data_IF_938576295738
#
_entry.id   IF_938576295738
#
_cell.length_a   1.000
_cell.length_b   1.000
_cell.length_c   1.000
_cell.angle_alpha   90.00
_cell.angle_beta   90.00
_cell.angle_gamma   90.00
#
_symmetry.space_group_name_H-M   'P 1'
#
loop_
_entity.id
_entity.type
_entity.pdbx_description
1 polymer ?
#
# COMPACT_ATOMS: atom_id res chain seq x y z
N UNK A 1 -18.11 7.14 18.00
CA UNK A 1 -17.85 8.07 17.55
C UNK A 1 -18.99 8.52 16.91
N UNK A 2 -18.81 10.22 16.49
CA UNK A 2 -20.12 10.88 16.03
C UNK A 2 -20.22 10.71 14.52
N UNK A 3 -21.51 10.71 14.32
CA UNK A 3 -21.94 10.57 12.70
C UNK A 3 -21.05 10.86 11.71
N UNK A 4 -20.93 12.38 12.36
CA UNK A 4 -20.29 13.45 11.34
C UNK A 4 -18.97 13.24 11.04
N UNK A 5 -18.59 12.36 12.33
CA UNK A 5 -16.77 12.23 12.31
C UNK A 5 -16.83 10.50 10.87
N UNK A 6 -17.79 9.63 11.20
CA UNK A 6 -17.45 8.49 10.49
C UNK A 6 -18.10 9.30 8.84
N UNK A 7 -18.84 10.14 8.86
CA UNK A 7 -19.10 10.98 7.23
C UNK A 7 -17.73 11.34 6.81
N UNK A 8 -16.81 12.14 7.48
CA UNK A 8 -16.12 12.86 6.96
C UNK A 8 -14.77 12.01 6.35
N UNK A 9 -14.73 10.58 7.37
CA UNK A 9 -13.64 9.61 7.33
C UNK A 9 -14.26 8.82 5.64
N UNK A 10 -14.95 8.99 5.70
CA UNK A 10 -15.33 7.91 4.66
C UNK A 10 -15.14 8.72 3.29
N UNK A 11 -15.79 10.19 3.64
CA UNK A 11 -15.44 11.32 2.40
C UNK A 11 -14.00 11.57 2.41
N UNK A 12 -13.30 11.23 2.75
CA UNK A 12 -12.29 11.59 2.45
C UNK A 12 -10.96 10.70 1.84
N UNK A 13 -11.71 9.20 1.77
CA UNK A 13 -11.18 8.21 1.04
C UNK A 13 -11.80 8.04 0.06
N UNK A 14 -12.72 8.81 -0.80
CA UNK A 14 -13.55 8.75 -1.41
C UNK A 14 -12.74 9.82 -3.01
N UNK A 15 -12.32 9.27 -3.78
CA UNK A 15 -11.69 9.61 -4.60
C UNK A 15 -12.52 10.78 -5.84
N UNK A 16 -13.56 10.96 -5.45
CA UNK A 16 -14.46 11.81 -6.31
C UNK A 16 -14.55 12.92 -5.22
N UNK A 17 -13.93 13.46 -4.12
CA UNK A 17 -13.94 14.35 -3.50
C UNK A 17 -12.56 14.56 -2.92
N UNK A 18 -12.39 16.51 -2.89
CA UNK A 18 -10.93 16.63 -2.80
C UNK A 18 -11.10 16.60 -1.17
N UNK A 19 -9.90 16.80 0.03
CA UNK A 19 -9.65 16.87 0.93
C UNK A 19 -10.37 17.82 1.26
N UNK A 20 -10.44 19.22 1.03
CA UNK A 20 -10.63 20.69 1.26
C UNK A 20 -12.62 20.45 1.22
N UNK A 21 -12.97 19.70 0.03
CA UNK A 21 -14.43 19.32 -0.12
C UNK A 21 -14.93 19.25 0.94
N UNK A 22 -14.23 17.98 1.44
CA UNK A 22 -14.54 17.02 2.73
C UNK A 22 -14.66 17.84 4.33
N UNK A 23 -13.89 18.86 4.47
CA UNK A 23 -14.15 19.50 5.62
C UNK A 23 -14.95 21.00 5.19
N UNK A 24 -14.93 21.08 3.81
CA UNK A 24 -16.19 22.59 4.20
C UNK A 24 -17.77 21.68 4.39
N UNK A 25 -17.72 20.41 3.87
CA UNK A 25 -19.10 19.93 3.24
C UNK A 25 -19.33 18.99 5.32
N UNK A 26 -18.54 18.94 6.11
CA UNK A 26 -18.50 18.29 7.25
C UNK A 26 -18.23 19.69 8.32
N UNK A 27 -18.14 20.82 7.84
CA UNK A 27 -17.82 21.89 8.68
C UNK A 27 -16.97 21.75 9.76
N UNK A 28 -15.56 21.26 9.80
CA UNK A 28 -14.89 21.06 10.16
C UNK A 28 -13.27 21.47 9.99
N UNK A 29 -12.77 21.81 11.07
CA UNK A 29 -11.45 22.72 11.30
C UNK A 29 -10.55 21.83 11.64
N UNK A 30 -9.23 21.75 11.18
CA UNK A 30 -8.11 20.86 11.37
C UNK A 30 -7.98 21.27 12.88
N UNK A 31 -8.38 22.21 13.80
CA UNK A 31 -7.93 22.29 15.07
C UNK A 31 -9.04 20.90 16.07
N UNK A 32 -10.43 20.81 15.09
CA UNK A 32 -11.42 20.23 15.24
C UNK A 32 -11.09 18.68 15.12
N UNK A 33 -10.47 18.38 14.20
CA UNK A 33 -9.75 17.25 13.83
C UNK A 33 -8.87 16.77 14.42
N UNK A 34 -7.54 17.37 14.77
CA UNK A 34 -6.77 17.38 15.96
C UNK A 34 -7.33 16.89 16.76
N UNK A 35 -8.27 17.65 17.53
CA UNK A 35 -8.73 17.23 19.00
C UNK A 35 -9.59 15.68 19.05
N UNK A 36 -10.53 15.26 17.49
CA UNK A 36 -10.95 14.34 17.83
C UNK A 36 -10.12 13.04 17.48
N UNK A 37 -9.09 13.05 16.96
CA UNK A 37 -8.01 12.39 16.82
C UNK A 37 -7.13 11.66 17.57
N UNK A 38 -7.28 12.63 18.93
CA UNK A 38 -6.47 12.11 20.23
C UNK A 38 -7.64 11.28 20.85
N UNK A 39 -8.91 10.66 20.30
CA UNK A 39 -9.55 10.11 20.29
C UNK A 39 -9.29 9.01 19.49
N UNK A 40 -9.22 7.55 20.62
CA UNK A 40 -8.68 6.43 20.56
C UNK A 40 -9.45 5.58 19.13
N UNK A 41 -10.88 5.55 19.86
CA UNK A 41 -11.19 4.98 18.22
C UNK A 41 -11.43 5.46 17.49
N UNK A 42 -11.31 6.76 17.22
CA UNK A 42 -11.56 7.99 15.54
C UNK A 42 -10.16 7.82 15.28
N UNK A 43 -9.09 7.41 16.01
CA UNK A 43 -7.49 7.21 15.36
C UNK A 43 -7.62 5.70 15.17
N UNK A 44 -8.02 4.86 15.51
CA UNK A 44 -7.91 3.42 14.95
C UNK A 44 -9.01 3.37 13.92
N UNK A 45 -9.91 3.61 13.86
CA UNK A 45 -10.83 3.72 12.15
C UNK A 45 -10.47 4.80 11.30
N UNK A 46 -9.58 5.80 11.54
CA UNK A 46 -8.39 6.36 10.23
C UNK A 46 -7.42 5.85 9.81
N UNK A 47 -7.35 5.13 11.39
CA UNK A 47 -5.40 3.73 10.65
C UNK A 47 -5.70 2.43 10.01
N UNK A 48 -7.41 1.99 10.71
CA UNK A 48 -7.53 0.98 9.69
C UNK A 48 -8.23 1.24 8.10
N UNK A 49 -8.86 2.36 7.89
CA UNK A 49 -9.00 2.73 6.59
C UNK A 49 -7.74 3.13 5.60
N UNK A 50 -6.72 3.50 6.41
CA UNK A 50 -5.59 4.34 5.37
C UNK A 50 -4.70 2.35 5.67
N UNK A 51 -4.63 1.78 6.35
CA UNK A 51 -4.18 0.33 6.07
C UNK A 51 -5.39 -0.71 4.98
N UNK A 52 -6.46 -0.45 4.56
CA UNK A 52 -6.96 -0.83 3.60
C UNK A 52 -6.96 -0.15 2.71
N UNK A 53 -7.16 1.18 1.97
CA UNK A 53 -6.69 1.68 1.31
C UNK A 53 -5.56 1.73 0.31
N UNK A 54 -4.28 1.47 1.59
CA UNK A 54 -2.83 0.35 1.15
C UNK A 54 -3.51 -0.86 0.32
N UNK A 55 -3.53 -1.81 1.39
CA UNK A 55 -3.90 -2.87 0.78
C UNK A 55 -4.43 -2.98 -0.88
N UNK A 56 -5.52 -2.14 -0.92
CA UNK A 56 -6.08 -2.10 -2.61
C UNK A 56 -5.32 -1.39 -3.23
N UNK A 57 -4.47 -0.67 -2.89
CA UNK A 57 -3.35 0.45 -3.46
C UNK A 57 -2.41 -0.75 -4.33
N UNK A 58 -2.16 -1.90 -3.49
CA UNK A 58 -1.19 -3.03 -3.62
C UNK A 58 -1.62 -3.72 -4.98
N UNK A 59 -2.75 -4.34 -4.58
CA UNK A 59 -3.95 -5.34 -5.14
C UNK A 59 -3.83 -4.17 -6.85
N UNK A 60 -4.14 -2.95 -6.83
CA UNK A 60 -4.56 -2.33 -7.99
C UNK A 60 -3.29 -2.70 -8.91
N UNK A 61 -2.21 -1.86 -7.89
CA UNK A 61 -0.58 -2.37 -8.92
C UNK A 61 -0.29 -3.82 -9.01
N UNK A 62 -0.21 -4.69 -8.26
CA UNK A 62 -0.23 -6.33 -8.59
C UNK A 62 -0.61 -6.28 -10.32
N UNK A 63 -2.35 -5.72 -10.35
CA UNK A 63 -2.74 -6.26 -11.32
C UNK A 63 -2.26 -5.48 -12.23
N UNK A 64 -2.01 -4.43 -12.39
CA UNK A 64 -1.92 -4.08 -13.31
C UNK A 64 -0.50 -4.28 -13.98
N UNK A 65 0.43 -4.46 -13.12
CA UNK A 65 1.79 -5.46 -13.23
C UNK A 65 1.94 -6.85 -13.94
N UNK A 66 0.78 -6.84 -14.27
CA UNK A 66 0.33 -8.56 -14.50
C UNK A 66 0.59 -7.97 -15.91
N UNK A 67 -0.64 -7.24 -16.35
CA UNK A 67 -0.65 -6.40 -17.65
C UNK A 67 0.40 -5.89 -18.21
N UNK A 68 1.01 -5.69 -18.00
CA UNK A 68 2.26 -4.05 -17.81
C UNK A 68 3.08 -5.75 -18.53
N UNK A 69 3.28 -6.96 -17.65
CA UNK A 69 4.31 -7.90 -18.02
C UNK A 69 3.83 -8.29 -19.50
N UNK A 70 2.68 -9.03 -19.49
CA UNK A 70 1.89 -9.70 -20.51
C UNK A 70 2.59 -8.86 -21.70
N UNK A 71 1.88 -7.33 -21.93
CA UNK A 71 2.22 -6.59 -22.61
C UNK A 71 3.69 -6.00 -23.08
N UNK A 72 5.21 -6.40 -22.00
CA UNK A 72 6.38 -6.40 -22.78
C UNK A 72 6.49 -7.54 -23.23
N UNK A 73 6.11 -8.88 -22.87
CA UNK A 73 6.03 -9.71 -23.51
C UNK A 73 6.09 -9.89 -24.82
N UNK A 74 4.78 -9.62 -25.17
CA UNK A 74 4.34 -9.33 -26.21
C UNK A 74 5.03 -8.56 -27.37
N UNK A 75 5.68 -7.33 -27.04
CA UNK A 75 6.22 -6.28 -27.86
C UNK A 75 7.99 -6.94 -27.99
N UNK A 76 8.79 -7.86 -27.14
CA UNK A 76 9.48 -8.62 -27.46
C UNK A 76 9.68 -9.76 -27.89
N UNK A 77 8.27 -9.65 -28.99
CA UNK A 77 8.07 -11.03 -29.67
C UNK A 77 7.65 -10.45 -31.21
N UNK A 78 7.23 -8.73 -31.41
CA UNK A 78 7.09 -8.09 -32.04
C UNK A 78 8.25 -8.02 -33.51
N UNK A 79 7.90 -8.00 -34.82
CA UNK A 79 8.32 -7.88 -35.83
C UNK A 79 9.72 -6.19 -35.34
N UNK A 80 9.17 -5.57 -34.98
CA UNK A 80 10.16 -4.07 -34.96
C UNK A 80 11.73 -4.38 -33.89
N UNK A 81 12.27 -4.60 -34.64
CA UNK A 81 13.54 -5.46 -33.54
C UNK A 81 14.16 -3.92 -32.54
N UNK A 82 13.94 -2.78 -32.61
CA UNK A 82 14.57 -1.78 -31.69
C UNK A 82 13.65 -1.69 -30.57
N UNK A 83 12.09 -2.24 -31.24
CA UNK A 83 10.93 -1.73 -30.16
C UNK A 83 11.14 -3.67 -29.79
N UNK A 84 11.44 -4.75 -29.83
CA UNK A 84 11.63 -6.11 -29.16
C UNK A 84 12.95 -5.85 -28.52
N UNK A 85 13.82 -5.02 -29.09
CA UNK A 85 15.07 -5.33 -28.48
C UNK A 85 15.16 -4.37 -26.63
N UNK A 86 14.35 -3.39 -27.40
CA UNK A 86 14.22 -2.17 -25.99
C UNK A 86 13.11 -3.28 -24.83
N UNK A 87 12.06 -3.70 -25.29
CA UNK A 87 11.37 -4.53 -24.67
C UNK A 87 12.25 -5.98 -23.75
N UNK A 88 13.02 -6.73 -24.09
CA UNK A 88 13.90 -7.38 -23.69
C UNK A 88 14.65 -6.75 -22.15
N UNK A 89 15.34 -5.57 -22.50
CA UNK A 89 16.22 -4.84 -21.72
C UNK A 89 15.06 -4.52 -20.99
N UNK A 90 14.19 -3.93 -20.90
CA UNK A 90 12.85 -4.02 -19.47
C UNK A 90 12.42 -5.13 -19.36
N UNK A 91 12.54 -5.90 -19.45
CA UNK A 91 12.09 -7.50 -18.68
C UNK A 91 13.46 -7.31 -17.79
N UNK A 92 14.21 -7.40 -18.39
CA UNK A 92 15.88 -7.75 -17.86
C UNK A 92 15.86 -6.92 -16.66
N UNK A 93 15.67 -5.43 -16.88
CA UNK A 93 15.74 -4.34 -15.85
C UNK A 93 15.03 -5.19 -14.50
N UNK A 94 13.54 -5.03 -14.96
CA UNK A 94 12.66 -5.30 -14.02
C UNK A 94 13.16 -6.90 -12.87
N UNK A 95 13.21 -7.08 -13.65
CA UNK A 95 14.14 -8.57 -12.80
C UNK A 95 15.15 -8.65 -11.74
N UNK A 96 16.03 -7.46 -12.28
CA UNK A 96 17.41 -7.26 -11.63
C UNK A 96 16.66 -6.27 -9.87
N UNK A 97 15.58 -5.20 -9.92
CA UNK A 97 14.66 -4.67 -9.03
C UNK A 97 14.18 -5.40 -8.37
N UNK A 98 13.67 -6.81 -8.85
CA UNK A 98 12.63 -7.57 -8.38
C UNK A 98 13.15 -7.76 -6.85
N UNK A 99 14.73 -8.30 -7.54
CA UNK A 99 15.75 -8.93 -6.65
C UNK A 99 16.26 -8.59 -5.44
N UNK A 100 16.40 -7.45 -6.57
CA UNK A 100 16.61 -6.31 -5.17
C UNK A 100 15.79 -5.87 -3.78
N UNK A 101 14.67 -5.36 -4.29
CA UNK A 101 13.49 -5.81 -2.97
C UNK A 101 13.23 -6.99 -2.43
N UNK A 102 13.62 -7.67 -2.33
CA UNK A 102 13.28 -9.16 -2.08
C UNK A 102 14.15 -9.49 -0.84
N UNK A 103 15.16 -8.83 -1.37
CA UNK A 103 16.67 -8.96 -0.13
C UNK A 103 16.46 -7.58 0.60
N UNK A 104 16.06 -7.01 0.66
CA UNK A 104 15.50 -5.68 1.80
C UNK A 104 14.27 -5.76 2.71
N UNK A 105 13.03 -7.11 1.95
CA UNK A 105 11.94 -7.08 2.73
C UNK A 105 12.55 -8.31 3.53
N UNK A 106 13.57 -9.20 3.86
CA UNK A 106 13.83 -9.79 4.60
C UNK A 106 13.75 -9.29 6.04
N UNK A 107 12.29 -9.72 6.97
CA UNK A 107 11.71 -9.47 7.53
C UNK A 107 12.71 -9.46 9.19
N UNK A 108 11.93 -8.92 10.25
CA UNK A 108 13.13 -8.34 11.26
C UNK A 108 13.13 -10.13 11.50
N UNK A 109 14.42 -10.14 11.52
CA UNK A 109 15.43 -11.83 11.52
C UNK A 109 15.53 -11.71 13.70
N UNK A 110 13.88 -12.25 13.86
CA UNK A 110 14.18 -12.68 15.41
C UNK A 110 15.34 -13.22 15.92
N UNK A 111 15.99 -12.17 16.52
CA UNK A 111 17.61 -12.57 17.61
C UNK A 111 17.44 -13.57 17.89
N UNK A 112 18.60 -14.61 17.93
CA UNK A 112 18.63 -15.82 18.17
C UNK A 112 18.39 -16.20 19.43
N UNK A 113 18.64 -14.70 20.75
CA UNK A 113 18.09 -14.79 21.84
C UNK A 113 16.60 -14.68 21.83
N UNK A 114 15.73 -14.56 20.95
CA UNK A 114 14.22 -14.58 21.25
C UNK A 114 13.40 -16.11 20.57
N UNK A 115 14.12 -16.39 19.70
CA UNK A 115 13.87 -17.67 19.45
C UNK A 115 14.19 -18.46 19.97
N UNK A 116 15.66 -18.81 21.33
CA UNK A 116 15.49 -19.75 21.94
C UNK A 116 14.89 -19.63 23.46
N UNK A 117 14.41 -17.91 23.60
CA UNK A 117 13.26 -17.84 24.82
C UNK A 117 11.73 -18.42 24.14
N UNK A 118 11.53 -18.31 22.73
CA UNK A 118 10.35 -19.13 22.43
C UNK A 118 10.31 -20.25 22.21
N UNK A 119 11.75 -21.31 22.11
CA UNK A 119 11.75 -22.71 22.00
C UNK A 119 11.38 -23.22 23.85
N UNK A 120 11.98 -22.47 24.47
CA UNK A 120 11.95 -22.80 25.90
C UNK A 120 10.39 -22.65 26.68
N UNK A 121 9.96 -21.85 26.13
CA UNK A 121 8.21 -21.76 26.54
C UNK A 121 7.42 -23.11 26.26
N UNK A 122 7.87 -23.00 24.59
CA UNK A 122 7.11 -24.35 23.97
C UNK A 122 7.73 -25.74 24.21
N UNK A 123 8.81 -25.92 25.04
CA UNK A 123 9.14 -26.85 25.88
C UNK A 123 8.94 -27.61 27.07
N UNK A 124 7.78 -26.41 28.01
CA UNK A 124 6.82 -26.61 29.06
C UNK A 124 5.53 -27.26 28.60
#
# INVERSE_FOLDING_TARGET
MSKKMETFIAEIFEPAISLEEAFEKNQLSIKALDKRLKNENCREEMLNKIETVNLLTQVVLAKAGLTAAEKLAGLACCDKEETARKACIDIMQLRKELLQCRQESSGPTLSEEKKAKLLEILAE
#
